data_IF_241569117959
#
_entry.id   IF_241569117959
#
_cell.length_a   1.000
_cell.length_b   1.000
_cell.length_c   1.000
_cell.angle_alpha   90.00
_cell.angle_beta   90.00
_cell.angle_gamma   90.00
#
_symmetry.space_group_name_H-M   'P 1'
#
loop_
_entity.id
_entity.type
_entity.pdbx_description
1 polymer ?
#
# COMPACT_ATOMS: atom_id res chain seq x y z
N UNK A 1 9.04 -9.03 -22.28
CA UNK A 1 9.53 -10.14 -21.42
C UNK A 1 8.88 -9.71 -20.10
N UNK A 2 9.25 -11.13 -19.72
CA UNK A 2 8.31 -11.31 -18.14
C UNK A 2 9.69 -10.37 -17.27
N UNK A 3 8.78 -9.47 -16.67
CA UNK A 3 9.84 -9.05 -15.60
C UNK A 3 9.56 -9.55 -14.16
N UNK A 4 10.57 -10.34 -14.07
CA UNK A 4 10.90 -11.40 -13.54
C UNK A 4 10.78 -10.39 -12.14
N UNK A 5 10.63 -10.79 -10.72
CA UNK A 5 10.78 -10.95 -9.61
C UNK A 5 12.51 -10.09 -9.21
N UNK A 6 12.27 -8.85 -8.60
CA UNK A 6 13.64 -7.86 -8.35
C UNK A 6 14.11 -9.12 -7.15
N UNK A 7 15.80 -9.22 -7.65
CA UNK A 7 16.28 -9.80 -6.38
C UNK A 7 15.51 -8.68 -4.55
N UNK A 8 16.03 -9.46 -3.72
CA UNK A 8 15.50 -8.88 -2.15
C UNK A 8 16.53 -9.19 -1.35
N UNK A 9 16.45 -8.33 -0.27
CA UNK A 9 17.07 -8.55 0.73
C UNK A 9 16.46 -9.01 1.95
N UNK A 10 16.63 -9.42 3.42
CA UNK A 10 16.29 -9.67 4.51
C UNK A 10 17.02 -8.75 5.57
N UNK A 11 16.30 -8.35 6.44
CA UNK A 11 16.75 -7.71 7.51
C UNK A 11 15.29 -8.30 8.64
N UNK A 12 16.34 -8.10 10.01
CA UNK A 12 15.09 -8.68 10.77
C UNK A 12 14.47 -7.75 11.89
N UNK A 13 13.22 -7.85 12.24
CA UNK A 13 12.17 -6.76 12.85
C UNK A 13 11.54 -7.68 13.75
N UNK A 14 11.43 -7.66 14.93
CA UNK A 14 10.71 -7.51 15.93
C UNK A 14 11.06 -9.43 16.26
N UNK A 15 11.89 -10.16 15.37
CA UNK A 15 12.24 -11.21 15.66
C UNK A 15 11.79 -11.89 14.50
N UNK A 16 11.41 -11.05 13.54
CA UNK A 16 10.91 -11.74 12.03
C UNK A 16 11.56 -11.53 10.53
N UNK A 17 12.29 -11.78 9.71
CA UNK A 17 12.43 -11.59 8.68
C UNK A 17 11.58 -10.91 7.96
N UNK A 18 11.72 -8.90 7.44
CA UNK A 18 11.03 -8.57 6.67
C UNK A 18 12.28 -8.85 4.88
N UNK A 19 11.39 -9.19 3.94
CA UNK A 19 12.21 -8.76 2.94
C UNK A 19 12.01 -8.10 2.21
N UNK A 20 12.71 -7.09 1.23
CA UNK A 20 12.89 -5.87 0.77
C UNK A 20 13.63 -6.30 -0.53
N UNK A 21 13.17 -5.13 -1.65
CA UNK A 21 14.01 -5.14 -2.67
C UNK A 21 14.60 -3.79 -2.37
N UNK A 22 16.12 -3.63 -2.83
CA UNK A 22 16.71 -2.55 -2.73
C UNK A 22 17.77 -1.83 -3.76
N UNK A 23 17.81 -1.04 -4.37
CA UNK A 23 18.39 -0.59 -5.36
C UNK A 23 18.87 1.07 -5.65
N UNK A 24 19.74 1.28 -5.77
CA UNK A 24 20.41 2.77 -5.89
C UNK A 24 21.12 3.30 -4.63
N UNK A 25 20.96 4.33 -4.91
CA UNK A 25 21.97 5.17 -3.92
C UNK A 25 21.31 6.49 -3.52
N UNK A 26 21.38 7.13 -2.18
CA UNK A 26 21.12 8.50 -2.03
C UNK A 26 19.74 8.21 -0.99
N UNK A 27 19.03 9.77 -1.11
CA UNK A 27 17.95 10.04 -0.01
C UNK A 27 16.70 8.43 -0.48
N UNK A 28 16.34 7.89 0.61
CA UNK A 28 15.53 6.66 0.55
C UNK A 28 14.05 7.04 -0.22
N UNK A 29 13.88 6.34 -1.10
CA UNK A 29 12.59 6.38 -1.75
C UNK A 29 11.90 4.88 -1.47
N UNK A 30 10.74 4.89 -0.48
CA UNK A 30 10.09 4.50 0.39
C UNK A 30 8.92 3.69 -0.73
N UNK A 31 8.79 2.64 -0.91
CA UNK A 31 7.44 1.94 -1.75
C UNK A 31 6.72 1.08 -0.68
N UNK A 32 5.58 1.31 -0.32
CA UNK A 32 4.60 0.75 0.65
C UNK A 32 3.51 -0.30 -0.52
N UNK A 33 3.27 -1.18 -0.53
CA UNK A 33 2.25 -1.63 -0.97
C UNK A 33 0.85 -1.73 -0.06
N UNK A 34 -0.42 -2.68 -0.58
CA UNK A 34 -1.20 -3.27 0.68
C UNK A 34 -1.57 -4.44 0.06
N UNK A 35 -2.84 -4.81 -0.29
CA UNK A 35 -3.44 -6.11 -0.22
C UNK A 35 -3.87 -6.49 -1.16
N UNK A 36 -3.78 -7.95 -2.09
CA UNK A 36 -3.01 -8.75 -1.29
C UNK A 36 -1.69 -9.04 -2.24
N UNK A 37 -1.08 -7.62 -2.70
CA UNK A 37 0.25 -7.25 -2.87
C UNK A 37 1.67 -7.45 -2.57
N UNK A 38 2.50 -7.44 -2.47
CA UNK A 38 4.46 -7.34 -2.40
C UNK A 38 4.58 -6.29 -2.45
N UNK A 39 5.62 -5.71 -2.73
CA UNK A 39 7.04 -5.10 -3.54
C UNK A 39 7.04 -5.61 -4.85
N UNK A 40 6.61 -7.13 -5.26
CA UNK A 40 6.49 -6.82 -6.81
C UNK A 40 5.51 -6.37 -7.78
N UNK A 41 4.57 -5.39 -6.97
CA UNK A 41 3.47 -4.40 -7.87
C UNK A 41 4.31 -3.32 -8.20
N UNK A 42 5.48 -3.17 -7.53
CA UNK A 42 6.22 -1.74 -7.59
C UNK A 42 7.52 -2.40 -9.04
N UNK A 43 7.77 -3.18 -9.79
CA UNK A 43 8.39 -4.09 -10.83
C UNK A 43 8.50 -3.16 -12.15
N UNK A 44 7.06 -2.44 -12.22
CA UNK A 44 6.88 -1.74 -13.48
C UNK A 44 7.06 -0.13 -12.95
N UNK A 45 7.12 0.55 -11.74
CA UNK A 45 7.67 1.62 -11.53
C UNK A 45 8.55 2.04 -10.80
N UNK A 46 9.28 1.34 -10.33
CA UNK A 46 10.65 1.63 -9.61
C UNK A 46 11.78 1.75 -10.87
N UNK A 47 11.54 0.85 -11.85
CA UNK A 47 12.78 1.70 -13.45
C UNK A 47 12.63 2.53 -13.46
N UNK A 48 11.88 3.77 -13.33
CA UNK A 48 11.38 4.73 -13.84
C UNK A 48 12.33 5.72 -13.00
N UNK A 49 12.07 5.62 -11.82
CA UNK A 49 12.88 6.51 -10.65
C UNK A 49 14.28 6.01 -10.78
N UNK A 50 14.88 5.12 -11.41
CA UNK A 50 16.44 4.58 -10.78
C UNK A 50 17.31 5.71 -11.32
N UNK A 51 18.53 6.12 -10.67
CA UNK A 51 19.21 7.23 -10.35
C UNK A 51 18.67 8.59 -9.67
N UNK A 52 17.46 8.34 -9.09
CA UNK A 52 16.93 9.80 -8.17
C UNK A 52 16.80 9.48 -6.69
N UNK A 53 17.22 8.27 -5.98
CA UNK A 53 17.34 8.07 -4.62
C UNK A 53 17.85 6.59 -4.45
N UNK A 54 17.71 6.06 -3.18
CA UNK A 54 18.09 4.50 -2.98
C UNK A 54 16.60 4.35 -2.93
N UNK A 55 15.87 3.35 -3.62
CA UNK A 55 14.37 3.04 -4.13
C UNK A 55 14.62 1.62 -3.24
N UNK A 56 13.90 1.32 -2.12
CA UNK A 56 13.54 0.38 -0.64
C UNK A 56 11.98 -0.14 -0.94
N UNK A 57 11.74 -1.14 -1.24
CA UNK A 57 10.42 -1.67 -1.41
C UNK A 57 9.88 -3.00 -1.06
N UNK A 58 9.70 -2.99 0.44
CA UNK A 58 9.42 -3.99 1.60
C UNK A 58 8.28 -5.04 1.26
N UNK A 59 8.28 -6.34 1.37
CA UNK A 59 6.97 -6.92 1.78
C UNK A 59 6.92 -6.84 3.03
N UNK A 60 5.33 -6.20 3.06
CA UNK A 60 4.76 -6.03 4.70
C UNK A 60 4.89 -7.28 5.46
N UNK A 61 4.78 -7.66 6.79
CA UNK A 61 4.77 -8.48 7.51
C UNK A 61 3.67 -9.42 6.66
N UNK A 62 3.95 -10.78 6.56
CA UNK A 62 2.58 -11.52 6.33
C UNK A 62 2.73 -11.80 5.02
N UNK A 63 3.44 -10.81 4.19
CA UNK A 63 3.46 -11.11 2.45
C UNK A 63 4.48 -10.80 2.17
N UNK A 64 4.43 -11.69 0.49
CA UNK A 64 5.56 -11.70 -0.17
C UNK A 64 6.50 -12.93 0.67
N UNK A 65 7.83 -12.25 0.60
CA UNK A 65 8.87 -13.00 0.82
C UNK A 65 9.59 -12.89 2.54
N UNK A 66 8.30 -11.95 3.29
CA UNK A 66 8.35 -11.35 4.44
C UNK A 66 8.23 -12.70 5.20
N UNK A 67 8.30 -13.31 6.47
CA UNK A 67 7.93 -14.30 7.40
C UNK A 67 6.44 -13.98 7.83
N UNK A 68 5.79 -15.12 8.04
CA UNK A 68 4.40 -14.92 8.46
C UNK A 68 4.29 -15.08 9.90
N UNK A 69 3.51 -13.98 10.78
CA UNK A 69 3.34 -14.71 12.20
C UNK A 69 2.75 -15.71 12.55
N UNK A 70 3.35 -16.57 13.53
CA UNK A 70 3.21 -18.06 14.40
C UNK A 70 1.88 -17.51 14.67
N UNK A 71 1.39 -18.91 15.27
CA UNK A 71 0.15 -18.73 15.94
C UNK A 71 -1.40 -17.34 16.26
N UNK A 72 -1.53 -17.64 14.53
CA UNK A 72 -2.26 -16.46 14.09
C UNK A 72 -3.36 -16.73 14.67
N UNK A 73 -4.36 -15.70 15.51
CA UNK A 73 -5.69 -15.20 15.84
C UNK A 73 -6.54 -14.45 14.70
N UNK A 74 -7.88 -13.73 14.73
CA UNK A 74 -8.31 -12.83 13.99
C UNK A 74 -7.60 -11.22 14.93
N UNK A 75 -6.76 -11.45 15.55
CA UNK A 75 -6.58 -10.02 16.20
C UNK A 75 -4.67 -10.10 15.24
N UNK A 76 -3.99 -11.06 14.97
CA UNK A 76 -2.42 -11.21 14.70
C UNK A 76 -2.25 -10.18 13.56
N UNK A 77 -2.60 -9.63 12.61
CA UNK A 77 -2.09 -8.91 11.43
C UNK A 77 -2.91 -7.54 12.02
N UNK A 78 -3.46 -7.16 12.75
CA UNK A 78 -4.16 -5.90 12.77
C UNK A 78 -3.17 -4.38 12.65
N UNK A 79 -3.84 -3.63 12.39
CA UNK A 79 -2.94 -2.07 11.92
C UNK A 79 -1.96 -1.43 12.26
N UNK A 80 -1.98 -2.04 14.20
CA UNK A 80 -1.03 -1.72 14.69
C UNK A 80 0.23 -2.86 14.75
N UNK A 81 -0.23 -3.98 14.22
CA UNK A 81 0.99 -5.29 14.02
C UNK A 81 1.64 -5.01 12.99
N UNK A 82 1.11 -4.51 11.42
CA UNK A 82 1.79 -3.98 10.42
C UNK A 82 2.22 -2.78 10.71
N UNK A 83 2.02 -1.76 11.48
CA UNK A 83 2.48 -0.55 11.94
C UNK A 83 4.07 -1.07 12.96
N UNK A 84 4.16 -1.21 13.46
CA UNK A 84 5.03 -1.82 14.47
C UNK A 84 6.32 -2.57 13.44
N UNK A 85 5.73 -3.56 13.12
CA UNK A 85 6.98 -4.50 12.04
C UNK A 85 7.04 -3.26 11.17
N UNK A 86 6.17 -2.37 10.67
CA UNK A 86 6.63 -1.60 9.09
C UNK A 86 7.91 -0.07 9.95
N UNK A 87 7.42 0.42 11.43
CA UNK A 87 8.10 1.62 11.73
C UNK A 87 9.46 0.78 12.11
N UNK A 88 9.58 -0.29 12.80
CA UNK A 88 10.74 -1.14 12.99
C UNK A 88 11.73 -1.00 12.05
N UNK A 89 11.13 -2.18 10.58
CA UNK A 89 11.76 -1.78 9.17
C UNK A 89 12.37 -0.58 8.75
N UNK A 90 11.86 0.40 9.04
CA UNK A 90 11.72 1.89 8.72
C UNK A 90 13.14 1.62 9.47
N UNK A 91 13.56 1.99 10.95
CA UNK A 91 14.47 2.52 11.59
C UNK A 91 15.53 0.93 11.37
N UNK A 92 15.51 0.03 10.77
CA UNK A 92 16.32 -0.86 11.01
C UNK A 92 17.01 -0.67 9.43
N UNK A 93 16.59 -0.09 8.58
CA UNK A 93 17.29 0.15 7.37
C UNK A 93 17.58 1.36 6.68
N UNK A 94 16.62 2.71 7.23
CA UNK A 94 17.38 3.89 7.05
C UNK A 94 17.13 4.76 8.57
N UNK A 95 18.66 5.27 7.74
CA UNK A 95 19.16 6.27 8.92
C UNK A 95 18.08 7.06 9.53
N UNK A 96 18.08 7.53 11.02
CA UNK A 96 17.33 8.49 11.50
C UNK A 96 17.21 9.90 11.14
N UNK A 97 18.65 10.34 10.26
CA UNK A 97 19.28 11.88 9.39
C UNK A 97 18.38 11.26 8.51
N UNK A 98 18.05 10.37 7.51
CA UNK A 98 17.26 10.36 6.52
C UNK A 98 15.95 11.19 6.15
N UNK A 99 15.67 11.86 5.19
CA UNK A 99 14.31 12.35 4.66
C UNK A 99 13.89 11.36 4.07
N UNK A 100 12.82 10.88 4.51
CA UNK A 100 12.09 9.19 3.45
C UNK A 100 11.07 10.34 2.31
N UNK A 101 11.14 9.81 1.04
CA UNK A 101 10.12 10.22 -0.20
C UNK A 101 9.25 8.88 0.13
N UNK A 102 7.95 9.19 0.31
CA UNK A 102 6.79 7.93 0.15
C UNK A 102 6.54 7.77 -0.90
N UNK A 103 6.40 6.36 -1.80
CA UNK A 103 5.43 6.24 -3.10
C UNK A 103 4.17 5.13 -2.40
N UNK A 104 3.17 5.00 -2.33
CA UNK A 104 2.01 4.61 -1.18
C UNK A 104 1.25 4.21 -1.62
N UNK A 105 0.35 3.28 -2.01
CA UNK A 105 -1.18 2.14 -2.41
C UNK A 105 -1.68 1.48 -0.82
N UNK A 106 -2.89 1.75 -1.46
CA UNK A 106 -3.69 0.95 -0.49
C UNK A 106 -3.74 1.35 0.85
N UNK A 107 -3.36 -0.05 1.50
CA UNK A 107 -2.81 -0.30 3.34
C UNK A 107 -1.67 0.27 3.38
N UNK A 108 -0.82 0.37 2.33
CA UNK A 108 0.46 1.38 2.26
C UNK A 108 0.32 2.58 2.74
N UNK A 109 -0.63 3.26 1.79
CA UNK A 109 -0.99 4.87 2.21
C UNK A 109 -1.12 4.81 3.85
N UNK A 110 -2.17 4.09 4.35
CA UNK A 110 -2.67 3.99 5.51
C UNK A 110 -1.41 4.26 6.28
N UNK A 111 -0.47 3.30 6.64
CA UNK A 111 1.08 3.06 7.45
C UNK A 111 1.35 4.42 7.28
N UNK A 112 1.83 4.36 5.83
CA UNK A 112 2.83 5.74 5.33
C UNK A 112 2.07 7.16 5.65
N UNK A 113 0.79 7.60 6.08
CA UNK A 113 0.21 8.52 6.23
C UNK A 113 0.56 9.22 7.79
N UNK A 114 0.22 7.77 8.47
CA UNK A 114 0.11 7.70 10.23
C UNK A 114 1.55 7.56 10.00
N UNK A 115 3.04 7.40 9.32
CA UNK A 115 4.29 7.53 10.07
C UNK A 115 4.62 8.40 9.88
N UNK A 116 4.19 9.33 8.86
CA UNK A 116 4.58 11.12 8.16
C UNK A 116 3.98 12.16 8.94
N UNK A 117 2.90 11.47 9.45
CA UNK A 117 2.01 12.01 11.13
C UNK A 117 2.83 12.16 12.17
N UNK A 118 3.94 10.89 12.48
CA UNK A 118 4.30 10.58 13.64
C UNK A 118 5.79 11.25 13.52
N UNK A 119 6.20 11.32 12.49
CA UNK A 119 7.65 12.04 11.51
C UNK A 119 7.64 12.76 10.69
N UNK A 120 7.07 14.03 10.99
CA UNK A 120 6.97 15.11 10.21
C UNK A 120 8.34 15.48 9.00
N UNK A 121 9.06 16.03 10.34
CA UNK A 121 10.58 16.59 10.17
C UNK A 121 11.26 15.42 9.13
N UNK A 122 10.91 13.90 8.89
CA UNK A 122 11.50 12.76 8.50
C UNK A 122 10.95 13.18 7.19
N UNK A 123 9.98 13.50 6.78
CA UNK A 123 9.23 13.22 5.20
C UNK A 123 9.83 14.71 4.26
N UNK A 124 10.46 13.99 3.04
CA UNK A 124 10.63 14.81 2.17
C UNK A 124 9.57 15.23 1.12
N UNK A 125 8.55 13.72 0.83
CA UNK A 125 7.16 14.43 0.21
C UNK A 125 6.32 12.88 -0.16
N UNK A 126 5.46 13.26 -0.51
CA UNK A 126 4.47 11.57 -0.65
C UNK A 126 4.13 11.49 -1.85
N UNK A 127 3.84 10.63 -2.17
CA UNK A 127 3.12 10.30 -3.69
C UNK A 127 2.60 9.40 -3.21
N UNK A 128 1.15 9.20 -4.02
CA UNK A 128 0.55 8.31 -3.07
C UNK A 128 -0.90 7.90 -4.28
N UNK A 129 -1.61 6.75 -4.39
CA UNK A 129 -2.69 6.56 -5.25
C UNK A 129 -3.33 5.33 -4.86
N UNK A 130 -4.76 5.48 -4.81
CA UNK A 130 -5.66 4.69 -4.64
C UNK A 130 -5.64 4.40 -3.07
N UNK A 131 -5.58 5.06 -2.39
CA UNK A 131 -5.39 4.99 -1.09
C UNK A 131 -6.76 5.18 0.47
N UNK A 132 -6.50 4.80 1.46
CA UNK A 132 -7.16 5.11 2.37
C UNK A 132 -6.69 6.64 2.98
N UNK A 133 -7.57 7.57 2.66
CA UNK A 133 -7.05 9.27 3.10
C UNK A 133 -7.88 9.46 4.34
N UNK A 134 -9.39 8.84 4.38
CA UNK A 134 -10.21 9.18 5.52
C UNK A 134 -10.96 8.29 5.70
N UNK A 135 -11.93 7.79 6.64
CA UNK A 135 -12.69 6.76 7.14
C UNK A 135 -13.73 6.99 6.04
N UNK A 136 -14.61 6.26 5.77
CA UNK A 136 -15.62 6.05 4.39
C UNK A 136 -17.00 6.31 5.65
N UNK A 137 -17.53 7.48 5.08
CA UNK A 137 -18.94 7.53 6.13
C UNK A 137 -20.16 6.23 5.97
N UNK A 138 -19.81 5.52 4.80
CA UNK A 138 -21.63 5.12 4.87
C UNK A 138 -20.34 3.67 3.72
N UNK A 139 -21.27 2.53 3.78
CA UNK A 139 -21.02 1.94 2.64
C UNK A 139 -20.92 2.23 0.96
N UNK A 140 -22.20 2.94 0.86
CA UNK A 140 -22.43 3.73 -0.41
C UNK A 140 -21.58 4.57 -0.43
N UNK A 141 -20.39 5.22 0.22
CA UNK A 141 -19.18 5.90 -0.27
C UNK A 141 -18.10 4.78 -0.59
N UNK A 142 -17.96 3.67 -0.65
CA UNK A 142 -17.13 2.48 -0.59
C UNK A 142 -17.45 1.95 -2.06
N UNK A 143 -16.89 2.78 -3.32
CA UNK A 143 -17.54 2.94 -4.36
C UNK A 143 -16.95 1.28 -4.94
N UNK A 144 -16.59 0.18 -4.31
CA UNK A 144 -16.23 -1.15 -4.77
C UNK A 144 -17.63 -2.32 -4.68
N UNK A 145 -17.63 -2.93 -5.16
CA UNK A 145 -18.31 -4.23 -4.40
C UNK A 145 -19.04 -4.47 -3.12
N UNK A 146 -19.91 -3.70 -2.93
CA UNK A 146 -20.65 -3.50 -1.57
C UNK A 146 -20.64 -5.12 -0.98
N UNK A 147 -21.42 -5.84 -1.43
CA UNK A 147 -21.78 -7.30 -1.01
C UNK A 147 -20.80 -8.16 -0.56
N UNK A 148 -19.48 -8.08 -1.81
CA UNK A 148 -18.22 -8.65 -1.51
C UNK A 148 -17.60 -8.05 -0.16
N UNK A 149 -17.30 -7.04 0.33
CA UNK A 149 -16.68 -6.67 1.14
C UNK A 149 -17.12 -6.89 2.69
N UNK A 150 -18.47 -6.44 2.61
CA UNK A 150 -19.59 -6.91 3.37
C UNK A 150 -19.60 -8.56 4.34
N UNK A 151 -19.41 -8.94 2.89
CA UNK A 151 -19.07 -10.96 3.33
C UNK A 151 -18.29 -11.42 3.68
N UNK A 152 -16.81 -10.29 3.34
CA UNK A 152 -15.58 -10.61 4.41
C UNK A 152 -15.55 -10.36 5.72
N UNK A 153 -16.87 -9.05 5.81
CA UNK A 153 -16.86 -8.66 7.32
C UNK A 153 -17.50 -9.60 8.03
N UNK A 154 -18.28 -10.46 7.73
CA UNK A 154 -19.18 -11.75 7.90
C UNK A 154 -18.69 -12.52 8.31
N UNK A 155 -19.61 -13.86 9.17
CA UNK A 155 -18.78 -14.94 9.99
C UNK A 155 -18.41 -15.76 8.33
N UNK A 156 -19.21 -15.50 7.37
CA UNK A 156 -18.45 -16.47 6.06
C UNK A 156 -17.50 -15.92 4.56
N UNK A 157 -16.60 -14.93 6.03
CA UNK A 157 -15.95 -14.27 5.55
C UNK A 157 -14.32 -15.15 5.90
N UNK A 158 -14.49 -16.10 6.43
CA UNK A 158 -13.11 -16.76 6.56
C UNK A 158 -13.07 -17.98 5.50
N UNK A 159 -14.33 -18.46 5.64
CA UNK A 159 -14.42 -19.33 4.23
C UNK A 159 -14.14 -18.41 2.66
N UNK A 160 -14.25 -17.67 2.52
CA UNK A 160 -14.07 -17.15 1.29
C UNK A 160 -12.95 -16.31 1.47
N UNK A 161 -11.83 -16.47 1.76
CA UNK A 161 -10.88 -15.71 1.89
C UNK A 161 -9.62 -17.21 2.44
N UNK A 162 -9.88 -17.67 3.43
CA UNK A 162 -9.18 -18.62 3.76
C UNK A 162 -8.92 -19.97 3.29
N UNK A 163 -10.39 -20.20 3.17
CA UNK A 163 -10.83 -21.51 2.30
C UNK A 163 -10.58 -21.46 0.40
N UNK A 164 -11.43 -20.20 0.19
CA UNK A 164 -11.35 -20.12 -1.13
C UNK A 164 -10.34 -19.05 -1.61
N UNK A 165 -9.67 -18.35 -1.12
CA UNK A 165 -8.63 -17.73 -1.60
C UNK A 165 -9.11 -16.58 -2.44
N UNK A 166 -10.41 -16.17 -2.21
CA UNK A 166 -11.51 -15.37 -3.18
C UNK A 166 -10.65 -13.56 -3.29
N UNK A 167 -9.94 -13.31 -2.75
CA UNK A 167 -8.92 -11.94 -2.82
C UNK A 167 -8.12 -12.00 -3.56
N UNK A 168 -7.30 -12.95 -3.82
CA UNK A 168 -6.46 -12.93 -4.49
C UNK A 168 -7.06 -13.53 -5.64
N UNK A 169 -7.55 -14.81 -5.87
CA UNK A 169 -8.26 -15.51 -6.87
C UNK A 169 -9.53 -14.69 -8.10
N UNK A 170 -10.28 -13.56 -7.10
CA UNK A 170 -11.10 -12.88 -7.70
C UNK A 170 -10.97 -11.49 -7.96
N UNK A 171 -10.75 -10.91 -6.34
CA UNK A 171 -10.42 -9.39 -6.70
C UNK A 171 -9.25 -8.82 -7.28
N UNK A 172 -8.18 -9.36 -7.11
CA UNK A 172 -7.18 -9.13 -7.70
C UNK A 172 -6.84 -9.34 -8.94
N UNK A 173 -7.47 -10.80 -9.19
CA UNK A 173 -6.61 -11.12 -10.55
C UNK A 173 -8.15 -10.68 -11.69
N UNK A 174 -9.91 -9.96 -11.18
CA UNK A 174 -10.24 -10.09 -11.87
C UNK A 174 -10.41 -8.43 -12.14
N UNK A 175 -9.60 -7.65 -11.24
CA UNK A 175 -9.43 -6.08 -11.60
C UNK A 175 -7.90 -5.48 -12.54
N UNK A 176 -7.13 -6.24 -12.57
CA UNK A 176 -5.76 -6.08 -12.86
C UNK A 176 -5.63 -6.53 -14.28
N UNK A 177 -5.21 -6.13 -15.84
CA UNK A 177 -4.70 -6.45 -17.04
C UNK A 177 -4.22 -8.10 -16.72
N UNK A 178 -4.83 -8.59 -17.89
CA UNK A 178 -4.17 -9.77 -18.70
C UNK A 178 -2.78 -10.04 -17.86
N UNK A 179 -1.98 -10.76 -17.10
CA UNK A 179 -0.61 -11.25 -16.74
C UNK A 179 -0.13 -12.48 -17.37
N UNK A 180 1.20 -12.52 -17.37
CA UNK A 180 1.88 -14.10 -17.71
C UNK A 180 1.22 -14.77 -16.41
N UNK A 181 1.53 -15.75 -16.76
CA UNK A 181 1.52 -17.06 -15.82
C UNK A 181 2.44 -16.75 -14.62
N UNK A 182 3.95 -16.44 -15.38
CA UNK A 182 4.70 -16.49 -13.75
C UNK A 182 4.30 -15.38 -13.15
N UNK A 183 3.94 -14.22 -13.47
CA UNK A 183 3.02 -12.89 -12.49
C UNK A 183 1.82 -13.29 -11.90
N UNK A 184 1.29 -14.18 -12.37
CA UNK A 184 -0.28 -14.68 -11.84
C UNK A 184 0.74 -15.88 -10.26
N UNK A 185 1.70 -16.36 -10.69
CA UNK A 185 2.31 -17.31 -9.96
C UNK A 185 2.78 -16.37 -8.83
N UNK A 186 3.68 -15.28 -8.94
CA UNK A 186 4.05 -14.50 -7.94
C UNK A 186 3.36 -14.08 -7.50
N UNK A 187 2.03 -13.51 -7.33
CA UNK A 187 1.03 -12.38 -6.83
C UNK A 187 0.47 -14.00 -5.92
N UNK A 188 0.15 -14.82 -6.39
CA UNK A 188 -0.49 -16.52 -5.56
C UNK A 188 0.59 -17.30 -4.39
N UNK A 189 2.03 -16.85 -4.72
CA UNK A 189 2.64 -17.58 -3.96
C UNK A 189 2.85 -17.52 -2.64
N UNK A 190 2.45 -16.15 -2.33
CA UNK A 190 2.34 -15.58 -0.56
C UNK A 190 1.52 -16.67 0.03
N UNK A 191 0.31 -16.94 -0.89
CA UNK A 191 -1.10 -16.93 0.03
C UNK A 191 -1.65 -18.40 -0.83
N UNK A 192 -0.56 -19.04 -0.70
CA UNK A 192 -0.70 -20.71 -0.89
C UNK A 192 -1.87 -21.45 0.12
N UNK A 193 -1.07 -21.71 0.89
CA UNK A 193 -1.49 -22.38 2.27
C UNK A 193 -2.78 -21.46 2.74
N UNK A 194 -3.59 -21.69 3.34
CA UNK A 194 -4.85 -21.48 4.42
C UNK A 194 -4.39 -20.59 5.11
N UNK A 195 -3.50 -21.26 5.93
CA UNK A 195 -2.89 -19.88 7.26
C UNK A 195 -2.16 -18.52 7.07
N UNK A 196 -1.34 -19.02 5.41
CA UNK A 196 -0.82 -18.01 5.39
C UNK A 196 -1.76 -16.52 4.67
N UNK A 197 -3.35 -17.05 4.78
CA UNK A 197 -4.24 -15.59 3.85
C UNK A 197 -4.88 -14.92 5.44
N UNK A 198 -4.11 -14.97 5.79
CA UNK A 198 -4.70 -13.96 7.53
C UNK A 198 -4.51 -13.01 7.30
N UNK A 199 -3.50 -12.24 6.61
CA UNK A 199 -3.48 -10.50 6.31
C UNK A 199 -4.47 -10.32 5.29
N UNK A 200 -4.59 -11.42 4.29
CA UNK A 200 -6.05 -10.52 2.66
C UNK A 200 -7.45 -10.29 3.93
N UNK A 201 -7.26 -11.46 4.93
CA UNK A 201 -8.65 -11.76 5.28
C UNK A 201 -9.15 -10.30 6.45
N UNK A 202 -7.64 -9.77 7.73
CA UNK A 202 -7.64 -8.49 8.61
C UNK A 202 -7.83 -7.59 7.48
N UNK A 203 -7.34 -7.20 6.64
CA UNK A 203 -6.96 -5.78 5.65
C UNK A 203 -8.58 -5.19 5.05
N UNK A 204 -9.52 -6.41 4.66
CA UNK A 204 -10.44 -5.44 4.46
C UNK A 204 -12.01 -5.85 5.57
N UNK A 205 -11.55 -6.45 6.86
CA UNK A 205 -12.41 -6.44 7.94
C UNK A 205 -11.75 -5.22 8.62
N UNK A 206 -10.78 -4.76 8.38
CA UNK A 206 -9.82 -3.03 8.72
C UNK A 206 -10.03 -1.93 8.07
N UNK A 207 -10.90 -2.07 7.28
CA UNK A 207 -11.29 -0.70 6.04
C UNK A 207 -12.15 0.59 7.04
N UNK A 208 -11.87 1.50 7.49
CA UNK A 208 -12.70 2.47 8.24
C UNK A 208 -13.69 2.47 8.00
N UNK A 209 -15.45 1.99 7.81
CA UNK A 209 -16.40 2.45 6.98
C UNK A 209 -17.31 2.07 8.23
N UNK A 210 -18.45 3.38 8.27
CA UNK A 210 -19.47 3.84 9.14
C UNK A 210 -19.16 3.50 10.55
N UNK A 211 -18.03 4.21 10.91
CA UNK A 211 -17.48 4.55 12.23
C UNK A 211 -16.61 2.71 12.34
N UNK A 212 -16.69 2.40 12.44
CA UNK A 212 -16.05 0.93 12.14
C UNK A 212 -14.89 0.10 11.55
N UNK A 213 -13.88 -0.32 12.01
CA UNK A 213 -13.33 -0.65 13.29
C UNK A 213 -12.91 0.74 14.07
N UNK A 214 -13.30 1.10 15.25
CA UNK A 214 -13.15 2.63 15.99
C UNK A 214 -12.15 2.63 16.19
N UNK A 215 -10.77 1.57 16.48
CA UNK A 215 -9.50 1.69 16.62
C UNK A 215 -8.82 2.49 15.05
N UNK A 216 -9.05 1.87 14.36
CA UNK A 216 -8.53 2.14 12.77
C UNK A 216 -9.23 3.39 12.28
N UNK A 217 -10.89 3.52 12.35
CA UNK A 217 -11.67 5.07 12.29
C UNK A 217 -10.73 6.04 13.02
N UNK A 218 -10.14 6.09 14.23
CA UNK A 218 -9.57 7.22 15.25
C UNK A 218 -7.83 7.28 14.63
N UNK A 219 -7.57 6.21 14.15
CA UNK A 219 -5.89 6.48 13.63
C UNK A 219 -6.07 6.83 12.58
N UNK A 220 -7.20 6.79 11.55
CA UNK A 220 -7.31 7.19 9.84
C UNK A 220 -7.90 8.68 10.24
N UNK A 221 -8.52 9.00 11.24
CA UNK A 221 -9.39 10.33 11.09
C UNK A 221 -7.53 11.32 11.54
N UNK A 222 -6.94 10.53 12.26
CA UNK A 222 -6.16 11.25 13.04
C UNK A 222 -4.93 12.05 11.96
N UNK A 223 -4.60 10.78 11.07
CA UNK A 223 -3.87 11.06 9.79
C UNK A 223 -4.12 12.08 9.21
N UNK A 224 -6.04 12.14 8.19
CA UNK A 224 -6.19 12.66 7.68
C UNK A 224 -6.20 14.10 7.83
N UNK A 225 -6.70 14.23 9.13
CA UNK A 225 -6.34 16.16 9.60
C UNK A 225 -4.94 16.32 9.48
N UNK A 226 -3.88 15.85 9.82
CA UNK A 226 -2.89 16.21 9.55
C UNK A 226 -2.56 16.17 8.69
N UNK A 227 -2.86 15.15 7.27
CA UNK A 227 -2.57 15.38 5.93
C UNK A 227 -3.66 16.69 4.91
N UNK A 228 -4.55 17.19 5.60
CA UNK A 228 -5.22 17.94 5.04
C UNK A 228 -4.50 19.73 5.17
N UNK A 229 -3.99 19.45 6.64
CA UNK A 229 -2.99 21.02 7.18
C UNK A 229 -1.35 21.26 6.67
N UNK A 230 -1.08 20.09 7.02
CA UNK A 230 0.87 20.15 6.66
C UNK A 230 0.99 20.47 4.98
N UNK A 231 2.02 21.06 4.87
CA UNK A 231 2.80 21.69 3.66
C UNK A 231 3.83 20.55 3.13
N UNK A 232 4.37 19.73 3.49
CA UNK A 232 4.75 18.48 2.68
C UNK A 232 4.25 18.41 1.61
N UNK A 233 5.01 18.28 0.44
CA UNK A 233 4.83 18.44 -1.08
C UNK A 233 4.46 16.59 -1.46
N UNK A 234 3.23 16.80 -2.16
CA UNK A 234 1.82 15.47 -2.33
C UNK A 234 2.19 15.36 -4.21
N UNK A 235 2.55 14.55 -4.83
CA UNK A 235 1.84 13.99 -5.44
C UNK A 235 0.99 12.78 -5.93
N UNK A 236 0.02 13.05 -5.89
CA UNK A 236 -1.51 12.60 -6.42
C UNK A 236 -1.51 11.72 -7.66
N UNK A 237 -1.70 10.24 -7.84
CA UNK A 237 -1.68 9.86 -8.87
C UNK A 237 -3.40 9.27 -8.92
N UNK A 238 -4.23 9.87 -9.68
CA UNK A 238 -5.42 9.91 -9.52
C UNK A 238 -5.84 8.74 -10.43
N UNK A 239 -6.55 7.53 -10.18
CA UNK A 239 -7.06 7.03 -11.29
C UNK A 239 -8.16 6.97 -12.04
N UNK A 240 -8.27 6.66 -12.94
CA UNK A 240 -9.71 6.56 -14.01
C UNK A 240 -9.99 5.23 -14.59
N UNK A 241 -10.79 4.77 -14.07
CA UNK A 241 -12.22 5.19 -13.35
C UNK A 241 -11.62 5.13 -11.49
N UNK A 242 -10.61 4.43 -11.62
CA UNK A 242 -10.43 4.43 -10.13
C UNK A 242 -11.04 3.07 -9.31
N UNK A 243 -11.27 2.64 -8.14
CA UNK A 243 -11.62 2.12 -7.04
C UNK A 243 -12.06 3.02 -5.20
N UNK A 244 -11.11 2.57 -5.25
CA UNK A 244 -11.21 3.32 -3.47
C UNK A 244 -11.30 4.70 -3.57
N UNK A 245 -9.95 5.44 -4.41
CA UNK A 245 -9.80 6.61 -3.76
C UNK A 245 -11.01 7.63 -5.05
N UNK A 246 -12.51 7.69 -5.57
CA UNK A 246 -12.87 8.27 -6.12
C UNK A 246 -14.23 9.04 -5.47
N UNK A 247 -15.28 10.12 -5.59
CA UNK A 247 -15.90 10.67 -5.47
C UNK A 247 -15.15 11.40 -4.32
N UNK A 248 -16.09 11.54 -3.38
CA UNK A 248 -15.89 12.13 -1.93
C UNK A 248 -14.64 12.03 -1.35
N UNK A 249 -14.21 10.43 -1.37
CA UNK A 249 -12.70 11.06 -1.22
C UNK A 249 -11.30 11.38 -1.92
N UNK A 250 -11.49 11.16 -3.21
CA UNK A 250 -10.99 11.54 -4.24
C UNK A 250 -10.99 13.60 -3.47
N UNK A 251 -12.18 13.97 -3.88
CA UNK A 251 -12.19 15.60 -3.70
C UNK A 251 -12.06 16.04 -2.55
N UNK A 252 -11.73 15.14 -1.48
CA UNK A 252 -10.98 15.35 0.24
C UNK A 252 -9.86 15.08 -0.27
N UNK A 253 -8.97 14.81 -0.72
CA UNK A 253 -7.17 14.38 -1.35
C UNK A 253 -6.90 16.09 -2.29
N UNK A 254 -8.12 16.31 -2.84
CA UNK A 254 -7.94 17.80 -3.74
C UNK A 254 -7.73 18.89 -3.00
N UNK A 255 -7.98 19.29 -1.66
CA UNK A 255 -8.11 20.08 -0.61
C UNK A 255 -6.56 20.14 -0.16
N UNK A 256 -5.99 19.54 -0.52
CA UNK A 256 -4.38 19.16 0.49
C UNK A 256 -3.96 19.98 -0.26
N UNK A 257 -2.80 21.39 1.08
CA UNK A 257 -1.90 21.67 0.20
C UNK A 257 -0.85 21.06 -0.24
N UNK A 258 -0.11 22.23 -1.16
CA UNK A 258 1.17 21.37 -1.80
C UNK A 258 1.06 20.31 -2.87
N UNK A 259 0.64 20.10 -3.49
CA UNK A 259 0.25 19.09 -4.59
C UNK A 259 0.26 19.15 -5.89
N UNK A 260 0.75 18.21 -6.58
CA UNK A 260 0.52 17.55 -7.62
C UNK A 260 -0.35 17.09 -8.31
N UNK A 261 -1.19 17.03 -9.30
CA UNK A 261 -1.44 15.53 -9.51
C UNK A 261 -1.70 14.96 -11.38
N UNK A 262 -1.43 14.02 -11.05
CA UNK A 262 -1.68 12.82 -12.78
C UNK A 262 -3.01 12.71 -12.91
N UNK A 263 -3.49 11.92 -14.17
CA UNK A 263 -4.83 11.29 -14.01
C UNK A 263 -4.04 9.94 -14.94
N UNK A 264 -4.41 8.52 -14.12
CA UNK A 264 -3.53 7.38 -15.60
C UNK A 264 -5.03 6.37 -15.36
N UNK A 265 -4.84 5.93 -16.14
CA UNK A 265 -5.74 4.63 -16.52
C UNK A 265 -5.61 3.09 -15.86
N UNK A 266 -6.93 2.90 -14.79
CA UNK A 266 -6.83 1.69 -14.26
C UNK A 266 -7.89 1.90 -13.34
N UNK A 267 -8.10 1.04 -12.47
CA UNK A 267 -9.06 0.66 -11.35
C UNK A 267 -7.80 0.62 -10.02
N UNK A 268 -8.13 -0.34 -9.55
CA UNK A 268 -7.36 0.00 -7.69
C UNK A 268 -5.51 -0.41 -8.25
N UNK A 269 -5.43 -1.08 -8.82
CA UNK A 269 -3.92 -1.93 -8.75
C UNK A 269 -3.65 -0.96 -10.10
N UNK A 270 -3.59 0.56 -10.15
CA UNK A 270 -3.16 0.94 -11.36
C UNK A 270 -1.44 0.91 -11.97
N UNK A 271 -0.77 0.70 -10.52
CA UNK A 271 0.78 0.15 -10.89
C UNK A 271 0.65 -1.03 -12.21
N UNK A 272 -0.48 -2.17 -12.58
CA UNK A 272 -0.17 -2.82 -13.35
C UNK A 272 -0.91 -2.52 -14.50
N UNK A 273 -1.54 -1.57 -14.92
CA UNK A 273 -2.26 -0.52 -15.94
C UNK A 273 -1.22 0.49 -16.20
N UNK A 274 -0.38 1.33 -15.82
CA UNK A 274 0.21 2.37 -15.61
C UNK A 274 1.55 2.56 -15.39
N UNK A 275 1.67 1.42 -14.66
CA UNK A 275 3.37 1.47 -14.02
C UNK A 275 4.56 2.36 -14.80
N UNK A 276 4.95 2.50 -15.52
CA UNK A 276 5.50 3.00 -16.07
C UNK A 276 5.16 4.66 -16.10
N UNK A 277 3.99 4.98 -16.48
CA UNK A 277 3.69 6.24 -16.65
C UNK A 277 3.52 7.19 -15.04
N UNK A 278 3.17 5.94 -14.19
CA UNK A 278 2.99 6.28 -12.91
C UNK A 278 4.33 7.11 -12.05
N UNK A 279 5.82 6.33 -12.69
CA UNK A 279 6.58 6.41 -12.50
C UNK A 279 7.33 7.55 -13.38
N UNK A 280 6.89 7.61 -14.25
CA UNK A 280 7.41 9.35 -15.00
C UNK A 280 7.20 10.09 -14.38
N UNK A 281 5.47 10.35 -14.00
CA UNK A 281 4.98 11.54 -13.42
C UNK A 281 5.55 11.44 -11.51
N UNK A 282 6.34 10.55 -11.07
CA UNK A 282 6.95 10.63 -10.15
C UNK A 282 8.10 11.23 -10.08
N UNK A 283 9.05 10.55 -11.38
CA UNK A 283 10.35 11.12 -11.35
C UNK A 283 10.41 12.41 -12.05
N UNK A 284 9.56 12.77 -13.10
CA UNK A 284 9.38 14.33 -13.03
C UNK A 284 8.96 15.22 -11.85
N UNK A 285 8.38 14.84 -11.30
CA UNK A 285 7.69 15.74 -9.88
C UNK A 285 9.22 15.99 -9.11
N UNK A 286 9.61 14.81 -8.77
CA UNK A 286 10.59 14.88 -7.71
C UNK A 286 11.97 15.61 -8.38
N UNK A 287 12.01 16.08 -9.90
CA UNK A 287 12.68 16.57 -10.51
C UNK A 287 12.36 18.48 -10.12
N UNK A 288 11.36 18.18 -10.52
CA UNK A 288 10.56 19.76 -10.36
C UNK A 288 10.84 20.27 -8.62
N UNK A 289 10.11 19.87 -8.18
CA UNK A 289 10.04 20.49 -6.56
C UNK A 289 10.90 19.76 -5.44
N UNK A 290 11.49 18.30 -5.90
CA UNK A 290 12.53 18.08 -4.51
C UNK A 290 13.74 17.55 -4.90
N UNK A 291 14.17 18.48 -5.90
CA UNK A 291 15.55 18.68 -6.04
C UNK A 291 16.07 20.22 -6.54
#
# INVERSE_FOLDING_TARGET
MSQTALPKKKVEVLGRQMAYHERGKGQPILFLHGNPTSSFLWRKVIPELEGLGRLIAPDLIGTGDSDKLPNVKPSTYSFQTHRYHLWAFIDAVIEPTEKILFVIHDWGSAYGFDWAKHNPDRVRGIAYMEGIVRPYKSWEEWSAIIPVFQGFRSPEGEKMILDENTFVERILFGTIPKLSEAEYAEYRRPFLKREDRWPTLKWPRSIPIAGEPTDVVAIVESYAAFMAQNSIPKFFVSANPGAILTGAPREFCRTWKNQTEITVEGRHFIQESSGATIGKGIAAWIKEKLL
#
